data_IF_672045047998
#
_entry.id   IF_672045047998
#
_cell.length_a   1.000
_cell.length_b   1.000
_cell.length_c   1.000
_cell.angle_alpha   90.00
_cell.angle_beta   90.00
_cell.angle_gamma   90.00
#
_symmetry.space_group_name_H-M   'P 1'
#
loop_
_entity.id
_entity.type
_entity.pdbx_description
1 polymer ?
#
# COMPACT_ATOMS: atom_id res chain seq x y z
N UNK A 1 9.91 3.85 -1.00
CA UNK A 1 10.34 2.63 -0.79
C UNK A 1 9.92 1.97 -0.12
N UNK A 2 9.59 2.33 1.34
CA UNK A 2 8.97 1.90 2.76
C UNK A 2 7.50 1.58 2.37
N UNK A 3 7.14 3.23 2.23
CA UNK A 3 5.80 2.82 2.13
C UNK A 3 5.15 1.33 0.97
N UNK A 4 5.67 1.83 -0.43
CA UNK A 4 5.43 0.65 -1.43
C UNK A 4 5.71 -1.01 -0.81
N UNK A 5 6.76 -1.02 0.11
CA UNK A 5 6.90 -2.51 0.86
C UNK A 5 6.23 -2.64 2.07
N UNK A 6 5.56 -1.79 2.50
CA UNK A 6 4.56 -1.48 3.63
C UNK A 6 3.12 -2.10 3.17
N UNK A 7 2.92 -1.94 1.52
CA UNK A 7 1.74 -1.73 1.03
C UNK A 7 1.42 -2.95 0.60
N UNK A 8 2.76 -3.63 0.15
CA UNK A 8 2.57 -5.31 -0.63
C UNK A 8 2.78 -6.32 0.52
N UNK A 9 3.40 -5.63 1.61
CA UNK A 9 3.45 -6.89 2.62
C UNK A 9 1.82 -7.09 3.05
N UNK A 10 1.17 -5.76 3.43
CA UNK A 10 -0.30 -5.28 3.49
C UNK A 10 -1.38 -6.18 2.64
N UNK A 11 -0.85 -6.25 1.71
CA UNK A 11 -1.98 -7.67 0.93
C UNK A 11 -1.86 -8.63 1.26
N UNK A 12 -0.54 -9.56 1.63
CA UNK A 12 -0.47 -10.75 2.08
C UNK A 12 -1.27 -10.69 3.66
N UNK A 13 -0.79 -9.94 4.14
CA UNK A 13 -1.33 -9.87 6.08
C UNK A 13 -2.87 -9.82 5.76
N UNK A 14 -3.56 -8.82 4.95
CA UNK A 14 -5.30 -9.08 4.35
C UNK A 14 -5.86 -10.75 3.82
N UNK A 15 -4.98 -11.03 3.18
CA UNK A 15 -5.18 -12.12 2.51
C UNK A 15 -5.17 -12.94 3.77
N UNK A 16 -4.37 -13.44 4.42
CA UNK A 16 -4.40 -14.10 5.48
C UNK A 16 -5.13 -13.94 6.78
N UNK A 17 -5.65 -13.28 6.89
CA UNK A 17 -6.78 -12.12 8.05
C UNK A 17 -8.04 -12.96 7.23
N UNK A 18 -8.76 -12.59 6.07
CA UNK A 18 -9.65 -12.96 5.39
C UNK A 18 -9.83 -14.31 5.15
N UNK A 19 -8.60 -15.10 5.00
CA UNK A 19 -8.79 -16.49 4.55
C UNK A 19 -9.05 -17.36 5.95
N UNK A 20 -8.60 -17.05 6.93
CA UNK A 20 -8.81 -17.80 8.30
C UNK A 20 -10.03 -16.87 9.44
N UNK A 21 -11.07 -16.22 8.37
CA UNK A 21 -11.87 -15.80 8.99
C UNK A 21 -11.96 -14.83 9.90
N UNK A 22 -11.09 -14.31 9.77
CA UNK A 22 -10.68 -13.06 10.96
C UNK A 22 -11.75 -11.99 10.75
N UNK A 23 -12.15 -11.61 11.63
CA UNK A 23 -13.08 -9.54 11.21
C UNK A 23 -12.04 -8.69 11.25
N UNK A 24 -12.30 -8.38 10.24
CA UNK A 24 -11.69 -7.24 9.37
C UNK A 24 -11.19 -6.29 10.53
N UNK A 25 -12.39 -5.58 10.99
CA UNK A 25 -12.36 -4.33 12.19
C UNK A 25 -11.09 -4.61 12.93
N UNK A 26 -11.05 -6.04 13.57
CA UNK A 26 -10.68 -6.40 14.67
C UNK A 26 -9.38 -6.39 14.21
N UNK A 27 -8.76 -6.90 12.97
CA UNK A 27 -7.60 -7.07 12.35
C UNK A 27 -6.69 -5.41 12.16
N UNK A 28 -7.86 -4.59 11.80
CA UNK A 28 -7.16 -3.52 11.57
C UNK A 28 -6.52 -2.90 12.85
N UNK A 29 -7.59 -2.50 13.70
CA UNK A 29 -7.10 -2.13 15.00
C UNK A 29 -5.79 -3.23 15.86
N UNK A 30 -6.02 -4.34 16.02
CA UNK A 30 -4.44 -4.92 16.14
C UNK A 30 -3.64 -4.84 15.42
N UNK A 31 -3.33 -4.63 14.19
CA UNK A 31 -2.22 -4.40 13.21
C UNK A 31 -1.91 -2.65 13.96
N UNK A 32 -2.87 -1.93 13.98
CA UNK A 32 -2.09 -0.27 14.18
C UNK A 32 -1.96 -0.40 15.63
N UNK A 33 -2.63 -1.41 16.47
CA UNK A 33 -1.93 -1.47 18.17
C UNK A 33 -0.28 -2.59 18.34
N UNK A 34 -0.22 -2.82 17.22
CA UNK A 34 1.01 -3.65 17.15
C UNK A 34 1.94 -2.92 16.33
N UNK A 35 3.65 -3.87 16.81
CA UNK A 35 5.20 -3.33 15.84
C UNK A 35 5.07 -3.50 14.34
N UNK A 36 3.54 -3.97 14.18
CA UNK A 36 3.47 -4.15 12.60
C UNK A 36 2.79 -3.19 11.73
N UNK A 37 2.47 -1.73 13.03
CA UNK A 37 1.64 -1.01 12.29
C UNK A 37 2.83 0.21 11.21
N UNK A 38 2.00 1.01 10.13
CA UNK A 38 2.87 1.39 9.50
C UNK A 38 2.19 3.26 9.32
N UNK A 39 2.40 3.90 9.05
CA UNK A 39 1.24 4.75 7.73
C UNK A 39 0.41 4.97 7.07
N UNK A 40 0.98 3.35 6.14
CA UNK A 40 0.47 3.06 5.05
C UNK A 40 -0.46 2.16 5.51
N UNK A 41 -0.50 1.54 6.63
CA UNK A 41 -1.68 0.53 7.23
C UNK A 41 -2.92 1.61 8.04
N UNK A 42 -2.09 2.78 8.65
CA UNK A 42 -3.31 3.52 9.14
C UNK A 42 -4.32 4.39 8.25
N UNK A 43 -3.34 4.46 7.14
CA UNK A 43 -4.01 5.39 6.15
C UNK A 43 -4.71 4.73 4.59
N UNK A 44 -3.91 3.88 3.97
CA UNK A 44 -4.30 3.04 3.15
C UNK A 44 -4.89 1.87 3.37
N UNK A 45 -5.03 0.77 4.28
CA UNK A 45 -5.69 0.05 4.36
C UNK A 45 -7.43 0.46 4.63
N UNK A 46 -7.70 1.63 4.92
CA UNK A 46 -9.10 2.37 5.50
C UNK A 46 -9.84 2.11 3.92
N UNK A 47 -9.63 2.68 2.50
CA UNK A 47 -9.73 2.95 1.47
C UNK A 47 -9.86 1.80 0.91
N UNK A 48 -8.63 0.85 0.99
CA UNK A 48 -8.56 -0.77 1.18
C UNK A 48 -10.13 -1.36 1.47
N UNK A 49 -10.54 -1.32 2.72
CA UNK A 49 -11.23 -2.18 3.58
C UNK A 49 -12.72 -2.00 3.04
N UNK A 50 -12.77 -0.05 2.82
CA UNK A 50 -13.70 0.00 1.56
C UNK A 50 -14.56 -0.27 0.22
N UNK A 51 -13.08 -0.75 -0.62
CA UNK A 51 -12.73 -0.87 -1.63
C UNK A 51 -12.50 -0.10 -3.00
N UNK A 52 -12.58 1.38 -2.26
CA UNK A 52 -12.41 2.22 -3.29
C UNK A 52 -10.91 2.60 -4.05
N UNK A 53 -10.26 2.16 -2.93
CA UNK A 53 -8.55 2.33 -3.37
C UNK A 53 -7.66 3.71 -3.24
N UNK A 54 -9.11 4.88 -3.09
CA UNK A 54 -8.75 6.08 -3.35
C UNK A 54 -7.93 6.44 -2.25
N UNK A 55 -6.08 6.51 -2.82
CA UNK A 55 -5.13 7.41 -2.04
C UNK A 55 -4.80 8.72 -2.65
N UNK A 56 -5.10 9.06 -3.79
CA UNK A 56 -5.05 10.37 -4.54
C UNK A 56 -3.34 9.78 -4.69
N UNK A 57 -2.65 8.97 -4.76
CA UNK A 57 -1.36 8.28 -5.86
C UNK A 57 -1.27 7.66 -6.29
N UNK A 58 -0.99 7.79 -7.80
CA UNK A 58 -0.71 6.27 -8.76
C UNK A 58 0.24 5.07 -8.64
N UNK A 59 -0.10 4.63 -9.77
CA UNK A 59 1.00 3.39 -10.08
C UNK A 59 2.14 3.76 -10.39
N UNK A 60 1.70 4.78 -11.21
CA UNK A 60 3.15 5.65 -12.45
C UNK A 60 4.06 6.51 -11.88
N UNK A 61 3.55 7.30 -10.74
CA UNK A 61 3.93 7.50 -9.54
C UNK A 61 4.72 6.93 -8.84
N UNK A 62 4.46 5.98 -7.96
CA UNK A 62 5.19 4.43 -7.10
C UNK A 62 6.35 4.32 -8.32
N UNK A 63 6.43 4.08 -8.98
CA UNK A 63 7.04 3.33 -10.10
C UNK A 63 8.29 4.18 -10.04
N UNK A 64 7.77 5.78 -10.76
CA UNK A 64 8.97 6.54 -11.09
C UNK A 64 9.13 6.91 -9.26
N UNK A 65 9.38 6.98 -8.64
CA UNK A 65 9.66 6.77 -7.02
C UNK A 65 10.66 5.61 -6.74
N UNK A 66 9.70 4.83 -6.95
CA UNK A 66 11.04 3.74 -6.81
C UNK A 66 12.06 3.50 -7.71
N UNK A 67 12.24 3.81 -8.86
CA UNK A 67 13.24 3.85 -9.79
C UNK A 67 14.18 5.08 -9.54
N UNK A 68 14.05 6.14 -8.81
CA UNK A 68 14.72 7.22 -7.98
C UNK A 68 15.60 6.17 -7.12
N UNK A 69 14.66 5.63 -6.18
CA UNK A 69 15.50 4.57 -5.07
C UNK A 69 16.71 3.87 -6.03
N UNK A 70 16.39 2.90 -6.76
CA UNK A 70 17.36 1.89 -7.31
C UNK A 70 18.07 2.95 -8.37
N UNK A 71 18.46 4.26 -8.49
CA UNK A 71 19.42 4.39 -9.65
C UNK A 71 20.05 5.02 -8.30
N UNK A 72 19.90 5.56 -7.15
CA UNK A 72 20.74 5.89 -6.16
C UNK A 72 21.67 4.81 -5.45
N UNK A 73 20.82 3.57 -5.57
CA UNK A 73 21.53 2.25 -5.19
C UNK A 73 22.68 2.29 -6.29
N UNK A 74 22.09 1.86 -7.31
CA UNK A 74 23.36 2.12 -8.30
C UNK A 74 24.17 2.67 -8.34
N UNK A 75 24.45 4.27 -7.96
CA UNK A 75 25.25 5.30 -8.08
C UNK A 75 25.98 5.35 -6.60
N UNK A 76 25.65 4.54 -5.87
CA UNK A 76 26.46 4.17 -4.53
C UNK A 76 26.69 2.52 -4.44
N UNK A 77 26.64 1.57 -5.54
CA UNK A 77 26.94 0.44 -5.45
C UNK A 77 26.52 -0.46 -4.24
N UNK A 78 24.78 0.03 -3.63
CA UNK A 78 24.40 -0.69 -2.40
C UNK A 78 23.46 -2.11 -3.22
N UNK A 79 23.76 -3.13 -3.01
CA UNK A 79 22.85 -4.37 -3.11
C UNK A 79 21.67 -4.22 -2.17
N UNK A 80 20.83 -4.67 -3.14
CA UNK A 80 19.10 -4.11 -2.91
C UNK A 80 18.80 -5.72 -2.78
N UNK A 81 17.98 -6.66 -1.72
CA UNK A 81 17.18 -7.48 -1.97
C UNK A 81 15.62 -7.60 -2.33
N UNK A 82 14.98 -6.49 -1.52
CA UNK A 82 13.48 -6.44 -1.87
C UNK A 82 13.06 -5.33 -2.51
N UNK A 83 13.93 -4.15 -3.11
CA UNK A 83 13.64 -3.79 -4.46
C UNK A 83 13.36 -3.98 -5.53
N UNK A 84 14.00 -4.98 -5.95
CA UNK A 84 13.86 -5.91 -7.05
C UNK A 84 12.30 -5.83 -7.20
N UNK A 85 11.96 -6.68 -6.17
CA UNK A 85 10.33 -7.33 -6.28
C UNK A 85 9.64 -6.58 -6.25
N UNK A 86 9.87 -5.52 -5.53
CA UNK A 86 8.58 -4.34 -5.11
C UNK A 86 8.65 -3.50 -6.72
N UNK A 87 9.42 -3.27 -7.17
CA UNK A 87 8.99 -2.94 -8.54
C UNK A 87 8.30 -3.89 -9.78
N UNK A 88 8.94 -5.29 -9.53
CA UNK A 88 8.40 -6.12 -10.60
C UNK A 88 6.94 -6.29 -10.25
N UNK A 89 6.65 -6.36 -8.93
CA UNK A 89 5.25 -6.32 -8.65
C UNK A 89 4.45 -5.00 -8.74
N UNK A 90 4.65 -3.93 -8.56
CA UNK A 90 4.25 -2.71 -9.45
C UNK A 90 4.20 -2.80 -10.88
N UNK A 91 5.29 -3.01 -11.49
CA UNK A 91 5.06 -3.27 -13.08
C UNK A 91 4.20 -4.20 -13.18
N UNK A 92 3.45 -5.20 -12.82
CA UNK A 92 2.53 -6.31 -12.84
C UNK A 92 1.47 -5.60 -12.16
N UNK A 93 1.35 -4.95 -11.52
CA UNK A 93 0.15 -4.00 -11.32
C UNK A 93 -0.31 -3.03 -11.97
N UNK A 94 1.00 -2.22 -12.46
CA UNK A 94 0.41 -1.54 -13.61
C UNK A 94 -0.50 -1.89 -15.07
N UNK A 95 0.30 -3.08 -15.43
CA UNK A 95 0.10 -3.82 -16.33
C UNK A 95 -1.11 -4.31 -16.19
N UNK A 96 -2.15 -4.41 -15.20
CA UNK A 96 -2.83 -5.20 -14.90
C UNK A 96 -3.85 -4.31 -14.94
N UNK A 97 -3.84 -3.25 -14.33
CA UNK A 97 -4.88 -1.98 -13.76
C UNK A 97 -4.86 -1.02 -14.21
N UNK A 98 -3.78 -0.57 -14.79
CA UNK A 98 -3.73 0.84 -15.73
C UNK A 98 -2.16 1.59 -14.84
N UNK A 99 -1.77 2.28 -15.73
CA UNK A 99 -0.62 3.31 -14.98
C UNK A 99 -1.15 4.69 -13.90
N UNK A 100 -2.62 4.32 -14.34
CA UNK A 100 -2.84 5.45 -13.32
C UNK A 100 -3.80 4.95 -12.23
N UNK A 101 -4.08 3.91 -12.39
CA UNK A 101 -4.75 3.01 -11.10
C UNK A 101 -4.14 3.46 -9.99
N UNK A 102 -5.14 3.81 -8.71
CA UNK A 102 -4.33 4.08 -6.94
C UNK A 102 -3.73 3.27 -6.85
N UNK A 103 -2.38 3.68 -6.57
CA UNK A 103 -1.13 2.63 -5.74
C UNK A 103 -1.63 1.42 -4.90
N UNK A 104 -2.86 1.99 -4.00
CA UNK A 104 -3.39 0.80 -3.02
C UNK A 104 -4.31 -0.42 -3.81
N UNK A 105 -4.15 0.00 -5.01
CA UNK A 105 -4.77 -1.28 -6.20
C UNK A 105 -3.56 -2.31 -6.03
N UNK A 106 -2.44 -2.19 -5.75
CA UNK A 106 -1.88 -3.19 -5.92
C UNK A 106 -1.86 -4.46 -4.75
N UNK A 107 -2.25 -3.56 -3.64
CA UNK A 107 -2.87 -5.28 -3.13
C UNK A 107 -4.59 -5.62 -3.40
N UNK A 108 -4.96 -5.47 -4.59
CA UNK A 108 -6.09 -5.92 -5.23
C UNK A 108 -6.02 -7.24 -6.16
N UNK A 109 -4.69 -7.35 -6.46
CA UNK A 109 -3.85 -8.12 -6.73
C UNK A 109 -3.92 -9.72 -6.35
N UNK A 110 -4.10 -9.16 -4.44
CA UNK A 110 -3.92 -10.40 -3.51
C UNK A 110 -5.75 -11.08 -3.60
N UNK A 111 -6.57 -10.20 -3.89
CA UNK A 111 -7.89 -10.59 -3.58
C UNK A 111 -8.08 -11.39 -5.10
N UNK A 112 -7.53 -10.81 -6.18
CA UNK A 112 -7.94 -11.34 -7.61
C UNK A 112 -7.85 -12.44 -7.62
N UNK A 113 -5.69 -12.72 -7.12
CA UNK A 113 -5.40 -14.42 -7.10
C UNK A 113 -5.75 -15.14 -6.23
N UNK A 114 -6.60 -14.60 -5.26
CA UNK A 114 -7.23 -15.78 -3.94
C UNK A 114 -8.08 -15.50 -4.33
N UNK A 115 -9.08 -15.28 -4.94
CA UNK A 115 -10.90 -15.25 -5.51
C UNK A 115 -11.20 -14.86 -4.01
N UNK A 116 -11.14 -13.21 -3.52
CA UNK A 116 -11.36 -12.91 -2.05
C UNK A 116 -11.55 -11.54 -2.52
N UNK A 117 -12.42 -10.80 -1.42
CA UNK A 117 -12.31 -9.66 -0.87
C UNK A 117 -11.66 -9.25 0.46
N UNK A 118 -11.30 -7.90 0.76
CA UNK A 118 -11.36 -7.19 1.63
C UNK A 118 -12.27 -6.44 2.00
N UNK A 119 -13.43 -6.14 2.13
CA UNK A 119 -14.32 -5.54 2.71
C UNK A 119 -14.90 -5.81 4.22
N UNK A 120 -14.59 -4.44 4.25
CA UNK A 120 -15.40 -3.69 5.63
C UNK A 120 -16.48 -2.69 6.04
N UNK A 121 -17.08 -2.75 6.90
CA UNK A 121 -18.21 -1.87 6.97
C UNK A 121 -17.35 -0.30 8.26
N UNK A 122 -17.63 0.53 7.95
CA UNK A 122 -17.55 1.42 8.51
C UNK A 122 -16.00 2.75 8.20
N UNK A 123 -15.48 1.98 7.22
CA UNK A 123 -14.26 2.83 6.63
C UNK A 123 -14.34 3.68 5.49
N UNK A 124 -13.82 5.03 5.45
CA UNK A 124 -14.38 5.95 4.20
C UNK A 124 -13.95 5.27 3.22
N UNK A 125 -14.68 5.64 2.06
CA UNK A 125 -14.18 6.09 0.70
C UNK A 125 -13.25 6.89 0.19
N UNK A 126 -12.73 7.76 0.60
CA UNK A 126 -11.69 8.97 0.45
C UNK A 126 -10.99 9.40 2.23
N UNK A 127 -9.75 9.55 1.85
CA UNK A 127 -9.79 10.16 3.42
C UNK A 127 -9.61 11.76 3.30
N UNK A 128 -9.84 11.94 4.39
CA UNK A 128 -9.94 13.47 4.60
C UNK A 128 -9.06 13.65 5.17
N UNK A 129 -7.91 14.93 5.11
CA UNK A 129 -6.96 15.49 5.90
C UNK A 129 -7.41 16.42 6.60
N UNK A 130 -7.61 16.52 7.52
CA UNK A 130 -8.48 17.18 8.90
C UNK A 130 -7.25 18.15 9.44
N UNK A 131 -5.90 17.68 9.84
CA UNK A 131 -4.79 18.48 10.25
C UNK A 131 -4.71 19.83 9.31
N UNK A 132 -4.38 20.79 10.37
CA UNK A 132 -3.83 21.83 10.16
C UNK A 132 -2.35 21.93 9.45
N UNK A 133 -1.89 22.39 8.12
CA UNK A 133 -0.68 22.40 7.22
C UNK A 133 0.03 22.83 8.31
N UNK A 134 1.30 21.75 8.61
CA UNK A 134 2.76 22.37 8.98
C UNK A 134 3.39 23.72 8.40
N UNK A 135 3.84 24.59 8.87
CA UNK A 135 4.53 25.32 8.40
C UNK A 135 5.91 24.42 7.47
N UNK A 136 6.15 24.33 7.00
CA UNK A 136 7.03 23.78 6.06
C UNK A 136 8.21 24.55 6.72
N UNK A 137 9.71 23.63 7.11
CA UNK A 137 10.45 24.07 7.72
C UNK A 137 11.75 24.29 6.26
N UNK A 138 12.33 25.07 6.02
CA UNK A 138 13.51 25.18 4.94
C UNK A 138 14.68 24.98 5.56
N UNK A 139 15.50 24.13 5.17
CA UNK A 139 16.65 23.31 5.25
C UNK A 139 17.97 23.49 4.72
#
# INVERSE_FOLDING_TARGET
YLASTHLVALGEAWTIAKKSNLDLIKTYKGITASSGNSFVHETESQVILNGSYNINFTMDLVLKDIGLFDDLANKYNAHLEISPLIVKIFKEGQKKYGSRAWSSMIVKRMEDLNKIDFRAKGFPAELEDDELEEKGYEI
#
